data_IF_107605701256
#
_entry.id   IF_107605701256
#
_cell.length_a   1.000
_cell.length_b   1.000
_cell.length_c   1.000
_cell.angle_alpha   90.00
_cell.angle_beta   90.00
_cell.angle_gamma   90.00
#
_symmetry.space_group_name_H-M   'P 1'
#
loop_
_entity.id
_entity.type
_entity.pdbx_description
1 polymer ?
#
# COMPACT_ATOMS: atom_id res chain seq x y z
N UNK A 1 6.47 8.27 9.63
CA UNK A 1 7.26 6.94 9.39
C UNK A 1 8.38 6.61 9.55
N UNK A 2 8.56 5.28 9.33
CA UNK A 2 10.12 4.68 10.22
C UNK A 2 10.40 3.73 9.07
N UNK A 3 9.48 3.09 8.35
CA UNK A 3 9.63 1.65 7.47
C UNK A 3 8.76 1.37 6.91
N UNK A 4 8.86 1.13 5.58
CA UNK A 4 7.75 0.26 4.98
C UNK A 4 8.38 -0.93 4.61
N UNK A 5 8.10 -1.74 4.56
CA UNK A 5 8.38 -3.48 3.62
C UNK A 5 7.21 -3.65 3.07
N UNK A 6 7.62 -4.26 1.59
CA UNK A 6 6.83 -4.63 0.64
C UNK A 6 6.91 -6.24 0.48
N UNK A 7 6.05 -6.68 0.56
CA UNK A 7 5.64 -8.18 0.23
C UNK A 7 4.67 -8.56 -0.95
N UNK A 8 4.53 -9.97 -1.75
CA UNK A 8 3.42 -10.28 -2.71
C UNK A 8 2.44 -10.65 -1.46
N UNK A 9 1.17 -10.45 -1.97
CA UNK A 9 0.13 -10.70 -1.50
C UNK A 9 -0.38 -12.27 -1.86
N UNK A 10 -0.33 -13.01 -0.49
CA UNK A 10 -1.26 -14.43 -1.10
C UNK A 10 -2.29 -14.33 -0.58
N UNK A 11 -3.08 -13.75 0.36
CA UNK A 11 -4.28 -13.76 0.46
C UNK A 11 -4.71 -12.46 1.35
N UNK A 12 -6.18 -11.97 1.32
CA UNK A 12 -7.36 -11.33 2.15
C UNK A 12 -6.67 -11.01 3.65
N UNK A 13 -6.83 -10.14 4.16
CA UNK A 13 -6.20 -10.36 5.88
C UNK A 13 -5.24 -9.80 6.53
N UNK A 14 -4.49 -11.03 6.09
CA UNK A 14 -3.08 -10.80 6.61
C UNK A 14 -1.76 -9.97 5.83
N UNK A 15 -1.25 -9.46 6.30
CA UNK A 15 0.31 -8.61 5.02
C UNK A 15 1.11 -10.20 5.06
N UNK A 16 1.56 -10.54 4.36
CA UNK A 16 2.81 -11.27 3.86
C UNK A 16 3.97 -11.41 4.25
N UNK A 17 4.70 -11.82 5.45
CA UNK A 17 6.05 -11.67 6.26
C UNK A 17 7.38 -11.95 5.19
N UNK A 18 6.79 -12.52 4.08
CA UNK A 18 8.40 -12.75 2.86
C UNK A 18 8.85 -11.37 2.36
N UNK A 19 9.42 -10.74 3.19
CA UNK A 19 9.76 -9.59 2.24
C UNK A 19 10.58 -9.09 1.60
N UNK A 20 10.28 -8.30 0.24
CA UNK A 20 11.14 -8.70 -1.17
C UNK A 20 11.80 -7.29 -0.81
N UNK A 21 11.12 -6.37 -0.32
CA UNK A 21 11.51 -4.70 -0.86
C UNK A 21 11.53 -3.80 0.67
N UNK A 22 12.39 -3.21 1.27
CA UNK A 22 12.46 -2.52 2.72
C UNK A 22 12.59 -1.33 2.26
N UNK A 23 12.29 -0.30 3.02
CA UNK A 23 12.84 1.31 2.59
C UNK A 23 12.72 1.74 3.68
N UNK A 24 13.69 2.60 4.26
CA UNK A 24 14.37 3.99 5.07
C UNK A 24 14.46 5.31 4.99
N UNK A 25 14.52 5.02 3.75
CA UNK A 25 15.23 6.87 3.23
C UNK A 25 14.56 6.94 1.99
N UNK A 26 13.47 6.01 1.52
CA UNK A 26 12.68 6.66 0.64
C UNK A 26 11.16 6.76 0.59
N UNK A 27 10.90 6.88 2.00
CA UNK A 27 9.73 7.15 2.65
C UNK A 27 8.73 8.06 2.48
N UNK A 28 8.88 9.66 1.41
CA UNK A 28 8.23 10.37 1.26
C UNK A 28 7.11 10.02 0.34
N UNK A 29 7.42 9.05 -0.74
CA UNK A 29 6.37 8.90 -1.56
C UNK A 29 5.22 7.89 -0.79
N UNK A 30 5.84 7.19 -0.13
CA UNK A 30 4.79 6.43 0.67
C UNK A 30 4.01 6.98 1.52
N UNK A 31 4.51 8.20 2.63
CA UNK A 31 4.20 8.99 3.02
C UNK A 31 2.70 10.19 2.70
N UNK A 32 3.63 10.54 1.36
CA UNK A 32 2.29 11.04 0.50
C UNK A 32 1.39 10.22 -0.10
N UNK A 33 1.42 9.11 -0.54
CA UNK A 33 0.66 8.18 -1.18
C UNK A 33 -0.54 7.70 0.02
N UNK A 34 0.03 7.58 1.20
CA UNK A 34 -0.92 7.09 2.40
C UNK A 34 -1.65 8.09 2.90
N UNK A 35 -0.95 9.49 3.03
CA UNK A 35 -1.92 10.89 3.80
C UNK A 35 -2.76 11.35 2.51
N UNK A 36 -1.94 11.58 1.21
CA UNK A 36 -3.25 12.28 0.20
C UNK A 36 -4.20 11.30 -0.35
N UNK A 37 -4.40 9.82 -0.11
CA UNK A 37 -5.30 9.03 -0.68
C UNK A 37 -6.81 9.51 -0.08
N UNK A 38 -7.72 9.28 -1.40
CA UNK A 38 -9.01 9.52 -0.86
C UNK A 38 -9.77 8.07 -0.40
N UNK A 39 -10.04 8.34 1.14
CA UNK A 39 -11.37 6.96 1.59
C UNK A 39 -12.32 7.44 0.66
N UNK A 40 -12.55 6.06 0.36
CA UNK A 40 -13.93 5.58 -0.34
C UNK A 40 -14.53 4.44 0.65
N UNK A 41 -15.55 4.66 0.72
CA UNK A 41 -16.19 3.69 2.07
C UNK A 41 -17.43 2.46 0.89
N UNK A 42 -17.19 1.73 1.54
CA UNK A 42 -17.91 0.69 0.34
C UNK A 42 -17.18 -1.12 0.23
N UNK A 43 -18.20 -1.67 0.24
CA UNK A 43 -18.03 -3.13 -0.07
C UNK A 43 -17.31 -3.40 -1.35
N UNK A 44 -16.28 -3.33 -1.61
CA UNK A 44 -15.87 -3.44 -2.95
C UNK A 44 -15.39 -4.63 -3.38
N UNK A 45 -16.23 -5.79 -4.49
CA UNK A 45 -15.65 -6.71 -4.70
C UNK A 45 -14.28 -6.30 -5.71
N UNK A 46 -13.48 -6.48 -4.61
CA UNK A 46 -11.63 -6.23 -5.22
C UNK A 46 -11.33 -7.68 -5.89
N UNK A 47 -10.72 -7.53 -6.98
CA UNK A 47 -10.04 -8.80 -7.40
C UNK A 47 -9.08 -8.84 -6.62
N UNK A 48 -8.17 -10.10 -6.31
CA UNK A 48 -7.15 -10.47 -5.18
C UNK A 48 -6.14 -8.99 -5.42
N UNK A 49 -5.21 -9.19 -4.23
CA UNK A 49 -4.46 -7.82 -4.07
C UNK A 49 -3.32 -8.46 -4.79
N UNK A 50 -2.21 -7.63 -5.41
CA UNK A 50 -0.90 -7.78 -5.99
C UNK A 50 0.33 -8.35 -5.21
N UNK A 51 0.22 -7.25 -3.68
CA UNK A 51 1.22 -6.73 -2.80
C UNK A 51 0.35 -6.46 -1.73
N UNK A 52 1.81 -6.66 -0.80
CA UNK A 52 1.25 -6.12 1.23
C UNK A 52 2.29 -5.15 0.85
N UNK A 53 1.61 -3.96 1.91
CA UNK A 53 2.45 -3.18 2.52
C UNK A 53 2.46 -3.02 3.65
N UNK A 54 3.38 -3.75 4.77
CA UNK A 54 3.78 -2.92 6.12
C UNK A 54 4.60 -1.76 6.37
N UNK A 55 3.83 -0.96 6.99
CA UNK A 55 4.17 0.44 7.46
C UNK A 55 4.31 0.36 9.31
N UNK A 56 5.80 0.38 9.43
CA UNK A 56 5.91 0.77 10.39
C UNK A 56 6.23 2.42 11.03
N UNK A 57 5.29 2.69 12.00
CA UNK A 57 5.95 4.32 12.61
C UNK A 57 7.25 4.32 13.17
N UNK A 58 7.55 5.69 13.97
CA UNK A 58 8.49 6.30 14.46
C UNK A 58 8.06 6.15 16.13
N UNK A 59 6.79 5.49 16.64
CA UNK A 59 6.34 4.40 17.38
C UNK A 59 7.03 3.34 17.55
N UNK A 60 6.83 2.45 16.99
CA UNK A 60 6.68 1.56 16.67
C UNK A 60 5.39 0.36 15.99
N UNK A 61 4.83 1.63 16.15
CA UNK A 61 3.38 0.51 15.70
C UNK A 61 3.49 0.63 14.26
N UNK A 62 3.29 -1.51 13.66
CA UNK A 62 2.84 -1.69 12.60
C UNK A 62 1.63 -1.42 12.22
N UNK A 63 1.65 -1.02 10.79
CA UNK A 63 -0.24 -1.15 10.13
C UNK A 63 0.50 -2.20 8.52
N UNK A 64 -0.76 -2.84 8.40
CA UNK A 64 -0.92 -3.90 7.09
C UNK A 64 -1.63 -3.02 6.19
N UNK A 65 -1.22 -3.17 4.78
CA UNK A 65 -2.22 -2.91 4.21
C UNK A 65 -2.60 -3.60 2.46
N UNK A 66 -3.48 -4.13 1.92
CA UNK A 66 -3.54 -4.79 0.44
C UNK A 66 -3.20 -3.45 -0.52
N UNK A 67 -2.46 -3.75 -1.15
CA UNK A 67 -1.71 -2.79 -2.43
C UNK A 67 -2.69 -2.87 -3.81
N UNK A 68 -3.48 -2.59 -4.54
CA UNK A 68 -3.63 -2.81 -5.82
C UNK A 68 -2.89 -1.81 -6.92
N UNK A 69 -1.76 -1.98 -7.40
CA UNK A 69 -0.99 -1.36 -8.07
C UNK A 69 -1.62 -0.65 -9.40
N UNK A 70 -2.40 0.28 -9.58
CA UNK A 70 -2.36 1.12 -10.58
C UNK A 70 -1.62 0.94 -12.06
N UNK A 71 -2.03 0.97 -13.32
CA UNK A 71 -1.09 0.91 -14.18
C UNK A 71 -0.40 2.52 -14.50
N UNK A 72 0.44 2.88 -15.29
CA UNK A 72 0.65 4.86 -15.67
C UNK A 72 -0.46 5.07 -16.15
N UNK A 73 -0.91 6.15 -15.18
CA UNK A 73 -2.18 6.83 -15.74
C UNK A 73 -3.24 5.99 -15.27
N UNK A 74 -3.03 5.43 -14.08
CA UNK A 74 -4.31 4.92 -13.16
C UNK A 74 -4.32 4.96 -11.98
N UNK A 75 -5.20 5.40 -10.99
CA UNK A 75 -5.16 5.10 -9.90
C UNK A 75 -4.70 3.75 -8.73
N UNK A 76 -3.92 3.75 -7.77
CA UNK A 76 -3.51 2.62 -7.12
C UNK A 76 -4.85 2.88 -5.93
N UNK A 77 -5.38 1.47 -5.31
CA UNK A 77 -5.80 1.50 -4.18
C UNK A 77 -5.33 0.67 -2.81
N UNK A 78 -5.48 1.04 -2.06
CA UNK A 78 -5.11 0.78 -0.96
C UNK A 78 -6.10 0.20 0.63
N UNK A 79 -6.13 -0.72 1.18
CA UNK A 79 -7.24 -1.11 1.91
C UNK A 79 -6.50 -1.73 3.14
N UNK A 80 -6.94 -1.20 4.24
CA UNK A 80 -6.32 -1.65 5.48
C UNK A 80 -6.30 -3.34 5.63
N UNK A 81 -5.35 -4.54 6.25
CA UNK A 81 -5.69 -5.98 6.87
C UNK A 81 -6.84 -5.90 7.33
N UNK A 82 -6.33 -5.31 8.35
CA UNK A 82 -7.51 -5.03 9.63
C UNK A 82 -9.13 -4.89 9.52
N UNK A 83 -8.89 -3.77 8.28
CA UNK A 83 -10.54 -3.42 7.90
C UNK A 83 -10.92 -3.20 6.18
N UNK A 84 -11.62 -4.21 5.83
CA UNK A 84 -11.90 -4.66 4.97
C UNK A 84 -12.80 -3.78 4.20
N UNK A 85 -13.55 -2.84 4.58
CA UNK A 85 -14.90 -1.85 4.33
C UNK A 85 -14.39 -0.79 3.55
N UNK A 86 -13.16 -0.22 4.00
CA UNK A 86 -12.78 0.99 3.45
C UNK A 86 -11.43 0.46 2.01
N UNK A 87 -11.32 1.00 1.68
CA UNK A 87 -10.36 1.41 0.32
C UNK A 87 -10.15 2.53 0.00
N UNK A 88 -8.98 3.16 -0.12
CA UNK A 88 -7.91 4.30 -0.32
C UNK A 88 -7.53 4.69 -1.02
N UNK A 89 -8.13 5.53 -1.78
CA UNK A 89 -7.45 5.57 -3.51
C UNK A 89 -6.23 6.51 -3.56
N UNK A 90 -5.16 6.32 -4.26
CA UNK A 90 -3.60 6.99 -4.43
C UNK A 90 -4.35 7.48 -5.81
N UNK A 91 -3.79 9.17 -6.20
CA UNK A 91 -3.62 9.46 -7.45
C UNK A 91 -3.14 8.88 -8.43
N UNK A 92 -3.47 8.93 -9.54
CA UNK A 92 -2.65 8.37 -10.67
C UNK A 92 -0.96 9.35 -10.53
N UNK A 93 -0.57 10.67 -10.23
CA UNK A 93 0.78 10.92 -10.11
C UNK A 93 1.31 10.49 -9.11
N UNK A 94 0.87 10.03 -8.07
CA UNK A 94 1.72 9.53 -6.94
C UNK A 94 1.96 7.85 -7.27
N UNK A 95 1.10 7.58 -8.39
CA UNK A 95 1.10 5.95 -8.88
C UNK A 95 2.32 5.52 -9.58
N UNK A 96 2.99 6.68 -10.59
CA UNK A 96 3.59 6.29 -11.37
C UNK A 96 4.98 6.25 -10.57
N UNK A 97 5.39 7.28 -9.39
CA UNK A 97 6.88 6.82 -8.60
C UNK A 97 7.00 5.77 -7.96
N UNK A 98 5.40 5.83 -7.34
CA UNK A 98 4.99 3.90 -6.37
C UNK A 98 5.66 2.72 -7.20
N UNK A 99 5.01 2.86 -8.34
CA UNK A 99 5.56 1.83 -9.38
C UNK A 99 6.84 1.51 -9.81
N UNK A 100 7.41 2.66 -9.69
CA UNK A 100 9.14 2.17 -10.23
C UNK A 100 10.30 1.76 -8.64
N UNK A 101 9.67 2.05 -7.22
CA UNK A 101 10.20 1.70 -6.50
C UNK A 101 9.69 0.57 -6.46
N UNK A 102 8.51 0.22 -6.43
CA UNK A 102 8.03 -1.36 -6.49
C UNK A 102 8.95 -2.69 -7.20
N UNK A 103 8.45 -2.05 -8.41
CA UNK A 103 9.26 -2.84 -9.95
C UNK A 103 10.49 -2.66 -9.84
N UNK A 104 11.57 -2.03 -9.36
CA UNK A 104 12.93 -2.04 -10.01
C UNK A 104 13.49 -3.42 -9.37
#
# INVERSE_FOLDING_TARGET
MAKVSISNSVEFGSVHTDCMKGYEDSLNIFHEGMTTAVRNEGIVNMAAPQLDVEVVDTAGNQYGFHLWLGEIGQKSTLMNVKDTHTIYSISEDLTAPLRSLVQE
#
